data_IF_910384542266
#
_entry.id   IF_910384542266
#
_cell.length_a   1.000
_cell.length_b   1.000
_cell.length_c   1.000
_cell.angle_alpha   90.00
_cell.angle_beta   90.00
_cell.angle_gamma   90.00
#
_symmetry.space_group_name_H-M   'P 1'
#
loop_
_entity.id
_entity.type
_entity.pdbx_description
1 polymer ?
#
# COMPACT_ATOMS: atom_id res chain seq x y z
N UNK A 1 20.12 -9.00 15.48
CA UNK A 1 18.56 -9.56 15.61
C UNK A 1 17.33 -8.63 14.60
N UNK A 2 16.51 -9.18 14.33
CA UNK A 2 15.80 -9.07 12.96
C UNK A 2 14.88 -8.22 13.55
N UNK A 3 14.67 -6.28 13.16
CA UNK A 3 13.38 -5.79 13.33
C UNK A 3 12.48 -5.56 12.18
N UNK A 4 11.21 -6.37 12.37
CA UNK A 4 9.94 -6.37 11.30
C UNK A 4 9.75 -4.92 11.08
N UNK A 5 10.01 -4.47 10.08
CA UNK A 5 9.91 -2.93 9.31
C UNK A 5 8.11 -3.40 9.09
N UNK A 6 7.51 -2.29 9.16
CA UNK A 6 6.05 -2.21 8.56
C UNK A 6 5.82 -1.78 7.31
N UNK A 7 6.02 -2.56 6.07
CA UNK A 7 5.57 -1.95 4.87
C UNK A 7 4.44 -2.20 4.35
N UNK A 8 4.28 -1.56 2.86
CA UNK A 8 2.70 -1.64 2.59
C UNK A 8 3.74 -1.21 0.98
N UNK A 9 2.31 -1.86 0.13
CA UNK A 9 2.50 -1.62 -1.21
C UNK A 9 1.47 -0.41 -1.45
N UNK A 10 2.11 0.31 -2.64
CA UNK A 10 1.03 1.29 -3.53
C UNK A 10 0.98 1.00 -4.60
N UNK A 11 0.05 0.93 -5.19
CA UNK A 11 -0.29 0.90 -7.01
C UNK A 11 -0.27 2.22 -7.22
N UNK A 12 0.49 2.47 -8.67
CA UNK A 12 0.43 3.85 -8.90
C UNK A 12 0.01 3.67 -10.12
N UNK A 13 -0.79 4.56 -11.26
CA UNK A 13 -1.48 4.06 -12.59
C UNK A 13 -0.47 5.54 -13.23
N UNK A 14 -0.44 5.14 -14.22
CA UNK A 14 1.36 5.84 -15.14
C UNK A 14 -0.23 6.43 -16.23
N UNK A 15 0.13 7.74 -16.98
CA UNK A 15 -0.09 8.44 -18.33
C UNK A 15 0.36 7.69 -18.91
N UNK A 16 1.85 7.04 -19.40
CA UNK A 16 2.35 6.27 -20.10
C UNK A 16 3.46 5.43 -19.31
N UNK A 17 4.08 4.16 -20.01
CA UNK A 17 4.84 2.94 -19.24
C UNK A 17 6.03 3.74 -19.13
N UNK A 18 6.50 4.50 -19.84
CA UNK A 18 8.01 4.97 -19.96
C UNK A 18 8.54 5.70 -18.63
N UNK A 19 7.95 5.92 -18.01
CA UNK A 19 7.79 6.91 -16.90
C UNK A 19 7.85 5.70 -15.41
N UNK A 20 7.73 4.34 -15.95
CA UNK A 20 7.73 3.79 -14.73
C UNK A 20 9.22 3.06 -14.22
N UNK A 21 10.13 3.89 -14.35
CA UNK A 21 11.38 3.84 -13.87
C UNK A 21 11.38 4.73 -13.13
N UNK A 22 11.03 6.29 -13.42
CA UNK A 22 10.64 6.60 -12.21
C UNK A 22 10.66 6.65 -10.66
N UNK A 23 9.95 5.56 -10.82
CA UNK A 23 9.27 5.19 -9.52
C UNK A 23 9.81 4.55 -8.98
N UNK A 24 10.76 4.20 -9.35
CA UNK A 24 11.67 3.16 -8.68
C UNK A 24 12.57 4.29 -6.97
N UNK A 25 12.82 5.56 -7.31
CA UNK A 25 12.78 6.61 -6.54
C UNK A 25 12.33 6.27 -5.14
N UNK A 26 11.00 6.07 -5.33
CA UNK A 26 10.25 5.85 -4.17
C UNK A 26 10.40 4.72 -3.36
N UNK A 27 10.75 3.55 -3.92
CA UNK A 27 10.53 2.36 -3.33
C UNK A 27 11.21 0.90 -4.09
N UNK A 28 10.53 -0.45 -3.77
CA UNK A 28 11.21 -1.54 -4.92
C UNK A 28 9.84 -1.33 -5.79
N UNK A 29 9.91 -1.43 -6.79
CA UNK A 29 9.36 -2.33 -7.62
C UNK A 29 9.06 -3.53 -7.73
N UNK A 30 7.95 -3.85 -7.33
CA UNK A 30 7.45 -5.32 -7.22
C UNK A 30 6.48 -6.19 -8.48
N UNK A 31 6.31 -5.21 -9.33
CA UNK A 31 4.87 -5.39 -10.49
C UNK A 31 5.14 -4.05 -11.11
N UNK A 32 5.34 -4.69 -12.59
CA UNK A 32 4.60 -3.39 -14.00
C UNK A 32 3.58 -4.21 -14.57
N UNK A 33 2.69 -3.31 -14.80
CA UNK A 33 1.71 -3.72 -15.59
C UNK A 33 1.60 -3.02 -16.75
N UNK A 34 2.74 -3.44 -17.90
CA UNK A 34 2.38 -2.61 -19.04
C UNK A 34 0.79 -2.35 -19.86
N UNK A 35 -0.14 -3.59 -19.79
CA UNK A 35 -1.36 -3.24 -20.08
C UNK A 35 -2.28 -1.99 -20.09
N UNK A 36 -2.27 -2.11 -18.37
CA UNK A 36 -3.00 -1.57 -17.87
C UNK A 36 -2.62 -0.16 -17.54
N UNK A 37 -1.26 0.15 -17.18
CA UNK A 37 -0.57 0.86 -16.91
C UNK A 37 -0.57 1.30 -15.61
N UNK A 38 0.01 0.20 -14.87
CA UNK A 38 0.09 0.72 -13.64
C UNK A 38 1.41 0.22 -12.63
N UNK A 39 1.98 0.47 -11.96
CA UNK A 39 3.24 -0.18 -10.59
C UNK A 39 2.76 -0.40 -9.44
N UNK A 40 3.52 -1.74 -8.90
CA UNK A 40 3.20 -1.80 -7.65
C UNK A 40 4.75 -1.09 -7.05
N UNK A 41 4.58 -0.46 -6.09
CA UNK A 41 5.95 0.05 -5.60
C UNK A 41 5.87 -0.47 -4.15
N UNK A 42 6.89 -0.93 -3.70
CA UNK A 42 6.78 -1.55 -1.66
C UNK A 42 7.55 -0.95 -1.06
N UNK A 43 6.94 -0.08 -0.03
CA UNK A 43 8.50 0.60 0.32
C UNK A 43 7.98 0.86 1.97
N UNK A 44 8.28 1.38 2.88
CA UNK A 44 8.24 1.44 4.12
C UNK A 44 7.08 2.23 4.77
N UNK A 45 5.99 1.96 5.51
CA UNK A 45 4.55 2.45 5.79
C UNK A 45 5.23 4.08 6.32
N UNK A 46 6.06 4.21 6.78
CA UNK A 46 6.15 5.58 7.52
C UNK A 46 6.50 6.75 6.24
N UNK A 47 6.85 6.15 5.30
CA UNK A 47 6.97 7.36 3.99
C UNK A 47 5.61 7.02 2.98
N UNK A 48 5.16 6.54 3.25
CA UNK A 48 3.81 6.10 2.46
C UNK A 48 2.83 7.39 2.27
N UNK A 49 2.64 8.01 3.01
CA UNK A 49 1.65 9.36 3.08
C UNK A 49 2.23 10.53 2.44
N UNK A 50 3.88 10.61 2.69
CA UNK A 50 4.85 11.61 2.09
C UNK A 50 4.84 11.58 0.76
N UNK A 51 4.93 10.26 0.52
CA UNK A 51 5.36 9.98 -1.25
C UNK A 51 3.56 10.41 -1.84
N UNK A 52 2.83 9.30 -1.55
CA UNK A 52 1.12 9.79 -2.03
C UNK A 52 1.08 11.04 -2.60
N UNK A 53 1.23 12.40 -1.27
CA UNK A 53 1.41 13.19 -1.62
C UNK A 53 2.12 14.43 -3.36
N UNK A 54 3.41 13.32 -2.64
CA UNK A 54 4.18 13.72 -3.49
C UNK A 54 3.76 13.42 -5.48
N UNK A 55 3.66 11.91 -5.33
CA UNK A 55 3.29 11.36 -6.53
C UNK A 55 1.95 12.16 -6.89
N UNK A 56 0.83 12.35 -6.15
CA UNK A 56 -0.76 13.38 -6.62
C UNK A 56 0.01 14.13 -7.51
N UNK A 57 1.15 14.97 -7.25
CA UNK A 57 1.66 16.35 -8.10
C UNK A 57 2.29 15.76 -8.97
N UNK A 58 2.93 14.98 -9.49
CA UNK A 58 3.53 14.89 -10.68
C UNK A 58 2.63 14.39 -11.71
N UNK A 59 3.15 15.23 -12.94
CA UNK A 59 2.27 15.19 -14.14
C UNK A 59 1.77 13.46 -14.96
N UNK A 60 3.12 12.70 -14.78
CA UNK A 60 3.07 11.42 -15.27
C UNK A 60 2.40 10.60 -14.74
N UNK A 61 1.66 10.83 -13.22
CA UNK A 61 1.12 9.70 -12.63
C UNK A 61 -1.10 10.33 -12.52
N UNK A 62 -1.14 9.09 -12.99
CA UNK A 62 -3.02 9.40 -12.90
C UNK A 62 -3.39 9.18 -11.57
N UNK A 63 -3.29 8.61 -11.35
CA UNK A 63 -3.84 8.06 -9.84
C UNK A 63 -2.93 6.88 -9.01
N UNK A 64 -3.38 7.24 -7.60
CA UNK A 64 -2.16 6.71 -6.62
C UNK A 64 -3.56 5.96 -5.75
N UNK A 65 -2.91 4.72 -5.39
CA UNK A 65 -3.92 3.39 -4.50
C UNK A 65 -3.35 2.84 -3.43
N UNK A 66 -2.88 3.27 -2.48
CA UNK A 66 -2.52 2.37 -1.17
C UNK A 66 -2.86 0.72 -0.51
N UNK A 67 -2.23 0.19 -0.69
CA UNK A 67 -3.11 -0.91 -0.27
C UNK A 67 -3.82 -1.01 1.55
N UNK A 68 -4.64 -1.86 1.57
CA UNK A 68 -5.60 -1.52 2.25
C UNK A 68 -5.24 -3.36 3.17
N UNK A 69 -4.68 -4.33 2.65
CA UNK A 69 -4.52 -5.38 2.77
C UNK A 69 -4.18 -5.79 4.75
N UNK A 70 -3.59 -4.48 5.53
CA UNK A 70 -3.36 -4.61 6.64
C UNK A 70 -4.37 -4.36 7.79
N UNK A 71 -5.47 -3.60 6.91
CA UNK A 71 -6.88 -3.55 7.46
C UNK A 71 -7.90 -3.98 7.26
N UNK A 72 -7.41 -5.44 6.43
CA UNK A 72 -8.40 -6.51 6.37
C UNK A 72 -8.49 -7.30 7.69
N UNK A 73 -10.02 -7.25 8.12
CA UNK A 73 -10.17 -8.12 9.28
C UNK A 73 -9.47 -9.67 8.95
N UNK A 74 -8.52 -10.22 9.94
CA UNK A 74 -8.03 -11.86 9.86
C UNK A 74 -8.97 -12.55 11.31
N UNK A 75 -10.12 -11.72 11.23
CA UNK A 75 -11.10 -12.92 12.22
C UNK A 75 -11.66 -13.67 11.10
N UNK A 76 -11.27 -14.64 11.01
CA UNK A 76 -11.82 -16.11 10.09
C UNK A 76 -12.91 -16.43 10.32
N UNK A 77 -12.76 -16.52 11.93
CA UNK A 77 -13.33 -17.45 13.19
C UNK A 77 -14.89 -16.62 13.85
N UNK A 78 -15.77 -16.00 12.75
CA UNK A 78 -16.67 -14.45 13.42
C UNK A 78 -17.72 -15.67 14.45
N UNK A 79 -17.37 -16.08 14.78
CA UNK A 79 -18.89 -17.24 15.92
C UNK A 79 -18.31 -18.29 16.51
N UNK A 80 -16.86 -18.84 16.63
CA UNK A 80 -16.40 -19.57 17.53
C UNK A 80 -16.41 -19.57 18.78
N UNK A 81 -16.06 -17.87 19.06
CA UNK A 81 -16.23 -18.04 19.99
C UNK A 81 -17.19 -17.10 20.65
N UNK A 82 -18.34 -18.10 20.74
CA UNK A 82 -19.41 -17.49 21.93
C UNK A 82 -18.69 -16.53 22.92
N UNK A 83 -19.70 -15.50 22.50
CA UNK A 83 -19.74 -14.38 23.58
C UNK A 83 -18.55 -14.25 25.01
N UNK A 84 -17.50 -13.75 24.54
CA UNK A 84 -17.05 -12.53 25.70
C UNK A 84 -17.62 -11.63 25.49
N UNK A 85 -18.01 -11.39 26.43
CA UNK A 85 -18.73 -10.05 26.93
C UNK A 85 -17.56 -8.77 26.96
N UNK A 86 -17.98 -7.70 26.67
CA UNK A 86 -17.43 -6.67 26.77
C UNK A 86 -17.06 -6.69 28.70
N UNK A 87 -15.59 -6.38 28.64
CA UNK A 87 -15.34 -6.39 29.83
C UNK A 87 -15.11 -5.04 29.78
N UNK A 88 -16.40 -4.01 30.86
CA UNK A 88 -16.37 -3.03 31.45
C UNK A 88 -15.24 -2.57 32.12
N UNK A 89 -14.63 -1.89 31.53
CA UNK A 89 -13.58 -0.48 32.20
C UNK A 89 -13.56 0.68 31.25
N UNK A 90 -13.77 1.82 31.72
CA UNK A 90 -14.24 2.38 32.98
C UNK A 90 -15.22 3.51 32.91
#
# INVERSE_FOLDING_TARGET
>A
MFEKKNRTCLTVYLHYNRDARKLSQYGDIVYHSKRLRYVLVYMDQELVEATILKLKKERFVKKVVPSYIKELDQNFVGNLWGDEEPSVAG
#
